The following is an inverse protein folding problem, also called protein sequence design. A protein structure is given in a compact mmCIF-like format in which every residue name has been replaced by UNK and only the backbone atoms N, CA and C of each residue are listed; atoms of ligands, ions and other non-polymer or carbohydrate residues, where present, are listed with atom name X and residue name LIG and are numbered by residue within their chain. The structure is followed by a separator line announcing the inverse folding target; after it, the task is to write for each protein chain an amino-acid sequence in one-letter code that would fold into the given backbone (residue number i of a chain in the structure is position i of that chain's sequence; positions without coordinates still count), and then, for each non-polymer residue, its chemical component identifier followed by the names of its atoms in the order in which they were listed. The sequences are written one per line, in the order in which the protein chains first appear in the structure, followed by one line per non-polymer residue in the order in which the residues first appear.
data_IF_414240903625
#
_entry.id   IF_414240903625
#
_cell.length_a   1.000
_cell.length_b   1.000
_cell.length_c   1.000
_cell.angle_alpha   90.00
_cell.angle_beta   90.00
_cell.angle_gamma   90.00
#
_symmetry.space_group_name_H-M   'P 1'
#
loop_
_entity.id
_entity.type
_entity.pdbx_description
1 polymer ?
#
# COMPACT_ATOMS: atom_id res chain seq x y z
N UNK A 1 9.52 -55.62 18.32
CA UNK A 1 8.50 -54.25 18.96
C UNK A 1 9.18 -52.89 18.95
N UNK A 2 10.10 -52.34 18.69
CA UNK A 2 10.74 -51.15 18.86
C UNK A 2 10.37 -50.72 17.05
N UNK A 3 10.71 -51.38 16.01
CA UNK A 3 10.29 -50.92 14.50
C UNK A 3 9.17 -51.03 14.59
N UNK A 4 8.28 -51.58 14.76
CA UNK A 4 6.38 -51.25 14.62
C UNK A 4 6.07 -49.92 15.24
N UNK A 5 6.56 -49.68 16.43
CA UNK A 5 6.25 -48.39 17.27
C UNK A 5 7.18 -47.05 16.42
N UNK A 6 8.14 -47.26 16.23
CA UNK A 6 8.85 -46.16 15.14
C UNK A 6 8.19 -46.03 13.71
N UNK A 7 7.72 -46.86 12.89
CA UNK A 7 7.06 -46.89 12.05
C UNK A 7 5.62 -46.15 11.88
N UNK A 8 4.91 -46.39 13.66
CA UNK A 8 3.56 -45.84 13.35
C UNK A 8 3.66 -44.33 13.87
N UNK A 9 5.01 -43.39 14.55
CA UNK A 9 5.50 -42.37 14.60
C UNK A 9 5.73 -41.58 13.51
N UNK A 10 6.43 -42.53 12.35
CA UNK A 10 6.23 -41.85 11.01
C UNK A 10 5.44 -41.72 9.51
N UNK A 11 4.28 -42.64 10.62
CA UNK A 11 3.06 -42.28 10.02
C UNK A 11 1.75 -41.28 10.70
N UNK A 12 2.25 -40.48 11.90
CA UNK A 12 1.74 -39.64 12.51
C UNK A 12 1.90 -38.27 12.01
N UNK A 13 2.50 -38.11 10.63
CA UNK A 13 2.85 -36.98 10.09
C UNK A 13 3.26 -35.94 10.16
N UNK A 14 3.29 -34.84 10.05
CA UNK A 14 3.82 -33.45 10.38
C UNK A 14 2.69 -32.62 10.28
N UNK A 15 2.46 -31.76 11.13
CA UNK A 15 1.68 -30.27 11.44
C UNK A 15 2.13 -29.60 10.63
N UNK A 16 1.89 -28.85 9.41
CA UNK A 16 2.40 -27.66 8.90
C UNK A 16 1.62 -26.16 9.27
N UNK A 17 2.35 -25.87 9.99
CA UNK A 17 1.47 -24.53 10.64
C UNK A 17 1.74 -23.05 9.06
N UNK A 18 1.42 -22.48 9.09
CA UNK A 18 1.56 -21.05 8.33
C UNK A 18 2.39 -20.05 9.16
N UNK A 19 3.37 -20.12 8.51
CA UNK A 19 4.40 -19.43 9.34
C UNK A 19 3.96 -17.62 9.84
N UNK A 20 2.87 -17.01 9.20
CA UNK A 20 2.02 -15.74 9.23
C UNK A 20 1.50 -16.15 10.68
N UNK A 21 1.06 -17.11 10.95
CA UNK A 21 0.08 -17.13 11.94
C UNK A 21 1.60 -17.42 13.22
N UNK A 22 2.25 -17.82 12.98
CA UNK A 22 3.14 -17.95 14.60
C UNK A 22 3.93 -16.74 14.39
N UNK A 23 3.98 -15.87 13.32
CA UNK A 23 4.45 -14.46 13.51
C UNK A 23 3.54 -13.35 14.01
N UNK A 24 2.42 -13.86 13.82
CA UNK A 24 1.32 -12.28 14.44
C UNK A 24 0.03 -12.83 15.27
N UNK A 25 0.15 -13.72 15.64
CA UNK A 25 -1.19 -14.59 16.47
C UNK A 25 -1.11 -13.77 17.44
N UNK A 26 -0.20 -12.92 18.42
CA UNK A 26 -0.53 -12.05 19.27
C UNK A 26 -1.10 -10.48 19.06
N UNK A 27 -0.42 -10.32 17.73
CA UNK A 27 -1.59 -9.07 16.87
C UNK A 27 -3.00 -9.50 16.65
N UNK A 28 -3.23 -10.47 16.54
CA UNK A 28 -4.53 -11.14 16.34
C UNK A 28 -5.42 -10.91 17.93
N UNK A 29 -4.66 -11.24 18.81
CA UNK A 29 -5.45 -10.84 20.15
C UNK A 29 -5.29 -12.18 20.82
N UNK A 30 -4.41 -13.54 20.30
CA UNK A 30 -3.97 -14.72 20.79
C UNK A 30 -3.13 -14.72 22.19
N UNK A 31 -3.43 -15.16 22.69
CA UNK A 31 -2.45 -15.53 23.97
C UNK A 31 -1.61 -17.19 23.57
N UNK A 32 -0.76 -17.55 24.23
CA UNK A 32 0.65 -18.39 23.94
C UNK A 32 -0.50 -19.81 24.02
N UNK A 33 -1.46 -19.55 25.22
CA UNK A 33 -2.30 -21.29 25.83
C UNK A 33 -3.26 -21.09 24.37
N UNK A 34 -4.27 -20.04 24.52
CA UNK A 34 -4.91 -19.85 23.04
C UNK A 34 -4.68 -20.49 22.31
N UNK A 35 -3.54 -20.12 21.80
CA UNK A 35 -2.65 -20.25 20.30
C UNK A 35 -2.05 -21.98 20.48
N UNK A 36 -2.13 -22.54 21.42
CA UNK A 36 -1.40 -24.04 21.39
C UNK A 36 -2.74 -24.78 21.47
N UNK A 37 -3.92 -24.50 22.32
CA UNK A 37 -5.49 -24.88 21.77
C UNK A 37 -6.00 -25.48 20.12
N UNK A 38 -5.63 -23.79 19.94
CA UNK A 38 -5.81 -23.73 18.43
C UNK A 38 -4.91 -24.95 17.39
N UNK A 39 -4.06 -25.10 17.89
CA UNK A 39 -2.73 -25.93 17.51
C UNK A 39 -3.59 -27.18 17.61
N UNK A 40 -3.17 -27.77 18.87
CA UNK A 40 -3.85 -28.99 18.93
C UNK A 40 -5.26 -29.59 18.30
N UNK A 41 -6.18 -28.35 18.65
CA UNK A 41 -7.55 -28.74 17.46
C UNK A 41 -7.10 -28.94 15.81
N UNK A 42 -6.32 -27.89 15.51
CA UNK A 42 -6.03 -28.27 14.35
C UNK A 42 -5.66 -29.74 13.75
N UNK A 43 -4.49 -30.16 15.18
CA UNK A 43 -3.89 -31.51 14.87
C UNK A 43 -4.67 -32.57 14.67
N UNK A 44 -5.51 -32.48 15.56
CA UNK A 44 -7.07 -33.26 15.84
C UNK A 44 -7.69 -33.28 14.71
N UNK A 45 -8.57 -31.81 14.04
CA UNK A 45 -9.01 -32.42 12.82
C UNK A 45 -8.27 -32.60 11.46
N UNK A 46 -6.35 -32.68 11.22
CA UNK A 46 -5.86 -33.30 10.50
C UNK A 46 -6.35 -35.00 10.82
N UNK A 47 -6.06 -35.09 11.61
CA UNK A 47 -6.29 -36.72 12.30
C UNK A 47 -7.44 -37.42 11.82
N UNK A 48 -8.69 -36.63 11.73
CA UNK A 48 -9.72 -37.15 11.23
C UNK A 48 -10.70 -36.95 12.93
N UNK A 49 -9.96 -36.46 13.92
CA UNK A 49 -11.41 -36.30 15.28
C UNK A 49 -11.85 -34.94 14.63
N UNK A 50 -13.28 -34.80 14.44
CA UNK A 50 -13.41 -33.56 14.03
C UNK A 50 -13.78 -32.76 15.21
N UNK A 51 -14.14 -33.31 16.55
CA UNK A 51 -14.54 -32.48 17.41
C UNK A 51 -13.31 -33.28 19.09
N UNK A 52 -12.41 -33.20 19.28
CA UNK A 52 -11.82 -33.17 20.40
C UNK A 52 -12.26 -32.99 21.87
N UNK A 53 -12.13 -33.53 22.71
CA UNK A 53 -13.03 -33.12 23.88
C UNK A 53 -11.70 -32.33 24.63
N UNK A 54 -12.24 -31.39 25.67
CA UNK A 54 -11.49 -30.62 26.29
C UNK A 54 -10.07 -31.67 27.14
N UNK A 55 -10.92 -33.07 27.35
CA UNK A 55 -9.77 -33.83 28.43
C UNK A 55 -8.30 -34.35 27.47
N UNK A 56 -9.23 -34.60 26.05
CA UNK A 56 -8.21 -35.21 25.26
C UNK A 56 -7.08 -34.10 24.73
N UNK A 57 -7.49 -33.00 24.46
CA UNK A 57 -6.84 -31.53 24.53
C UNK A 57 -5.34 -31.31 25.70
N UNK A 58 -6.52 -31.62 26.93
CA UNK A 58 -5.32 -31.23 28.02
C UNK A 58 -4.57 -32.34 28.10
N UNK A 59 -4.37 -33.35 28.01
CA UNK A 59 -3.71 -34.50 27.97
C UNK A 59 -2.29 -34.02 27.54
N UNK A 60 -2.12 -33.52 26.15
CA UNK A 60 -1.14 -32.69 25.49
C UNK A 60 -0.44 -31.67 26.37
N UNK A 61 -1.35 -30.65 26.94
CA UNK A 61 -0.71 -29.57 27.27
C UNK A 61 -1.06 -29.36 29.12
N UNK A 62 -0.18 -28.16 29.47
CA UNK A 62 0.23 -27.93 31.16
C UNK A 62 -1.04 -27.65 31.40
N UNK A 63 -2.26 -27.32 30.93
CA UNK A 63 -3.57 -26.67 31.68
C UNK A 63 -4.59 -27.85 31.89
N UNK A 64 -5.48 -27.23 33.19
CA UNK A 64 -5.80 -28.41 33.35
C UNK A 64 -7.43 -28.56 32.68
N UNK A 65 -8.25 -29.93 32.59
CA UNK A 65 -9.36 -29.29 31.83
C UNK A 65 -10.53 -28.45 31.96
N UNK A 66 -10.42 -28.51 32.74
CA UNK A 66 -11.03 -27.15 32.92
C UNK A 66 -11.23 -25.80 32.50
N UNK A 67 -9.56 -25.44 32.23
CA UNK A 67 -9.23 -24.28 31.65
C UNK A 67 -8.68 -24.47 30.52
N UNK A 68 -8.62 -25.74 29.86
CA UNK A 68 -9.42 -26.03 28.29
C UNK A 68 -10.43 -25.51 27.95
N UNK A 69 -11.38 -25.81 28.58
CA UNK A 69 -12.67 -25.66 28.49
C UNK A 69 -13.19 -24.52 28.22
N UNK A 70 -12.39 -23.44 29.30
CA UNK A 70 -12.89 -22.08 29.30
C UNK A 70 -11.93 -21.38 27.94
N UNK A 71 -11.14 -22.04 27.98
CA UNK A 71 -10.09 -21.48 26.52
C UNK A 71 -10.63 -21.77 25.49
N UNK A 72 -11.31 -22.42 25.44
CA UNK A 72 -12.07 -23.29 23.57
C UNK A 72 -13.48 -22.28 23.85
N UNK A 73 -14.41 -21.75 24.82
CA UNK A 73 -15.58 -20.95 25.05
C UNK A 73 -14.77 -19.87 24.44
N UNK A 74 -13.54 -19.05 25.29
CA UNK A 74 -13.49 -17.74 24.50
C UNK A 74 -12.80 -17.77 23.52
N UNK A 75 -12.33 -18.70 22.39
CA UNK A 75 -11.87 -18.89 21.58
C UNK A 75 -13.25 -18.65 20.42
N UNK A 76 -14.10 -19.38 21.00
CA UNK A 76 -15.60 -19.38 19.87
C UNK A 76 -16.22 -17.99 20.48
N UNK A 77 -16.59 -17.34 21.73
CA UNK A 77 -16.37 -15.92 21.92
C UNK A 77 -16.02 -15.16 20.76
N UNK A 78 -14.28 -14.87 20.59
CA UNK A 78 -13.31 -14.41 20.07
C UNK A 78 -13.49 -14.55 18.26
N UNK A 79 -14.17 -15.61 17.96
CA UNK A 79 -14.56 -15.79 16.46
C UNK A 79 -13.40 -16.19 16.00
N UNK A 80 -12.50 -17.44 17.05
CA UNK A 80 -11.36 -17.93 16.58
C UNK A 80 -11.73 -19.49 16.36
N UNK A 81 -12.62 -20.05 16.73
CA UNK A 81 -13.34 -20.71 16.79
C UNK A 81 -14.81 -21.20 16.31
N UNK A 82 -15.48 -22.14 15.40
CA UNK A 82 -16.97 -22.08 15.28
C UNK A 82 -17.01 -23.47 15.46
N UNK A 83 -18.47 -23.92 15.56
CA UNK A 83 -19.15 -25.34 15.82
C UNK A 83 -20.01 -25.39 14.78
N UNK A 84 -19.84 -26.62 13.89
CA UNK A 84 -20.25 -26.91 12.78
C UNK A 84 -21.53 -27.98 13.33
N UNK A 85 -22.74 -27.61 12.70
CA UNK A 85 -23.61 -29.20 13.26
C UNK A 85 -23.90 -29.65 11.92
N UNK A 86 -23.24 -31.04 11.78
CA UNK A 86 -23.45 -32.06 10.64
C UNK A 86 -24.31 -33.15 11.13
N UNK A 87 -25.74 -33.60 10.24
CA UNK A 87 -26.15 -34.72 10.37
C UNK A 87 -25.56 -35.62 9.90
N UNK A 88 -25.54 -36.62 11.00
CA UNK A 88 -24.28 -38.16 10.62
C UNK A 88 -25.32 -39.16 10.73
N UNK A 89 -26.76 -38.96 10.95
CA UNK A 89 -27.99 -39.98 11.04
C UNK A 89 -29.04 -38.83 11.26
N UNK A 90 -30.23 -39.78 11.29
CA UNK A 90 -31.34 -39.39 11.44
C UNK A 90 -31.82 -39.11 12.89
N UNK A 91 -30.57 -39.84 13.79
CA UNK A 91 -30.92 -40.12 15.24
C UNK A 91 -29.96 -39.44 15.77
N UNK A 92 -28.67 -38.68 15.15
CA UNK A 92 -27.20 -37.63 16.09
C UNK A 92 -26.51 -36.65 14.94
N UNK A 93 -26.98 -35.88 16.05
CA UNK A 93 -26.10 -34.38 16.14
C UNK A 93 -24.72 -34.42 16.31
N UNK A 94 -23.68 -34.64 15.12
CA UNK A 94 -22.33 -34.30 15.23
C UNK A 94 -22.33 -32.87 15.50
N UNK A 95 -21.64 -32.74 16.60
CA UNK A 95 -20.72 -31.12 16.42
C UNK A 95 -19.60 -31.13 15.97
N UNK A 96 -18.57 -30.37 15.19
CA UNK A 96 -17.68 -30.02 14.87
C UNK A 96 -16.75 -29.07 15.10
N UNK A 97 -15.69 -29.37 15.37
CA UNK A 97 -14.49 -27.70 15.24
C UNK A 97 -14.32 -27.05 13.87
N UNK A 98 -14.50 -26.35 13.55
CA UNK A 98 -14.07 -25.63 12.48
C UNK A 98 -13.28 -24.14 12.56
N UNK A 99 -11.98 -24.05 11.99
CA UNK A 99 -11.04 -23.21 12.08
C UNK A 99 -11.44 -22.39 10.78
N UNK A 100 -12.15 -22.28 10.20
CA UNK A 100 -12.57 -21.08 8.66
C UNK A 100 -12.37 -19.87 9.78
N UNK A 101 -13.18 -19.21 10.92
CA UNK A 101 -13.08 -18.19 11.44
C UNK A 101 -11.27 -17.44 11.41
N UNK A 102 -11.04 -18.59 12.14
CA UNK A 102 -9.44 -17.62 12.23
C UNK A 102 -8.95 -17.15 10.98
N UNK A 103 -8.67 -18.53 9.53
CA UNK A 103 -8.42 -18.30 8.64
C UNK A 103 -9.24 -16.60 7.81
N UNK A 104 -10.39 -16.60 8.28
CA UNK A 104 -10.91 -15.16 7.52
C UNK A 104 -10.51 -14.07 8.32
N UNK A 105 -10.01 -14.05 9.61
CA UNK A 105 -9.13 -12.78 10.39
C UNK A 105 -8.03 -12.33 10.16
N UNK A 106 -7.08 -13.91 9.68
CA UNK A 106 -6.05 -13.84 9.13
C UNK A 106 -5.77 -12.86 7.89
N UNK A 107 -6.72 -13.23 6.94
CA UNK A 107 -6.80 -12.82 5.57
C UNK A 107 -7.25 -11.01 5.54
N UNK A 108 -8.17 -10.82 6.69
CA UNK A 108 -8.39 -9.45 7.02
C UNK A 108 -7.46 -8.81 7.23
N UNK A 109 -6.06 -9.37 8.26
CA UNK A 109 -5.05 -8.72 8.85
C UNK A 109 -4.50 -8.16 7.73
N UNK A 110 -4.14 -9.89 6.86
CA UNK A 110 -3.27 -9.19 5.86
C UNK A 110 -3.83 -8.35 4.74
N UNK A 111 -4.54 -8.13 4.80
CA UNK A 111 -5.59 -7.04 3.30
C UNK A 111 -5.67 -5.74 4.25
N UNK A 112 -5.64 -6.01 5.50
CA UNK A 112 -5.26 -4.22 6.82
C UNK A 112 -3.67 -3.79 6.70
N UNK A 113 -2.95 -4.97 6.96
CA UNK A 113 -0.88 -4.44 6.64
C UNK A 113 -1.10 -3.74 5.09
N UNK A 114 -1.82 -4.30 4.20
CA UNK A 114 -1.63 -4.15 2.82
C UNK A 114 -2.07 -2.44 2.51
N UNK A 115 -3.47 -2.50 2.86
CA UNK A 115 -3.52 -1.16 2.77
C UNK A 115 -3.42 0.39 3.91
N UNK A 116 -3.06 -0.23 5.02
CA UNK A 116 -2.05 0.53 5.83
C UNK A 116 -0.34 1.10 5.24
N UNK A 117 0.20 0.08 4.65
CA UNK A 117 1.22 0.66 4.13
C UNK A 117 1.01 0.88 2.91
N UNK A 118 0.09 1.53 2.13
CA UNK A 118 0.33 1.89 0.93
C UNK A 118 -0.05 3.18 1.21
N UNK A 119 -1.23 3.10 2.42
CA UNK A 119 -1.78 4.99 2.93
C UNK A 119 -0.52 5.89 3.39
N UNK A 120 0.43 4.71 4.16
CA UNK A 120 1.72 5.32 5.15
C UNK A 120 2.22 5.81 3.44
N UNK A 121 2.48 5.01 2.10
CA UNK A 121 3.38 5.70 1.69
C UNK A 121 2.82 6.82 0.85
N UNK A 122 1.37 6.83 0.51
CA UNK A 122 0.86 8.26 -0.16
C UNK A 122 1.50 9.07 0.48
N UNK A 123 1.32 9.04 2.27
CA UNK A 123 1.31 10.31 3.10
C UNK A 123 2.72 10.41 2.63
N UNK A 124 3.57 9.71 2.74
CA UNK A 124 4.98 10.41 2.87
C UNK A 124 5.32 10.74 1.51
N UNK A 125 5.06 10.21 0.30
CA UNK A 125 5.08 10.58 -0.74
C UNK A 125 4.59 12.35 -1.06
N UNK A 126 3.19 12.73 -0.54
CA UNK A 126 2.46 13.72 -0.13
C UNK A 126 3.46 14.91 0.60
N UNK A 127 4.01 14.56 1.93
CA UNK A 127 4.54 15.43 2.87
C UNK A 127 5.83 15.76 2.20
N UNK A 128 6.67 14.88 1.55
CA UNK A 128 7.98 14.63 0.65
C UNK A 128 7.73 15.67 -0.30
N UNK A 129 6.42 16.09 -1.28
CA UNK A 129 5.64 17.23 -2.46
C UNK A 129 5.91 18.08 -1.78
N UNK A 130 5.02 18.66 -0.71
CA UNK A 130 5.06 19.86 0.23
C UNK A 130 6.21 20.53 0.53
N UNK A 131 6.95 19.66 1.26
CA UNK A 131 8.36 20.05 1.96
C UNK A 131 9.19 20.52 0.56
N UNK A 132 8.94 19.53 -0.51
CA UNK A 132 9.72 20.36 -1.53
C UNK A 132 9.29 21.70 -2.29
N UNK A 133 8.26 21.92 -2.41
CA UNK A 133 7.63 22.94 -2.90
C UNK A 133 8.07 24.06 -1.57
N UNK A 134 7.54 23.80 -0.47
CA UNK A 134 7.87 24.88 0.60
C UNK A 134 9.62 25.15 0.48
N UNK A 135 10.17 24.37 0.06
CA UNK A 135 11.95 24.21 -0.20
C UNK A 135 12.19 25.52 -1.11
N UNK A 136 11.71 24.69 -2.47
CA UNK A 136 11.77 25.69 -3.82
C UNK A 136 11.72 27.03 -3.65
N UNK A 137 10.29 27.48 -3.50
CA UNK A 137 9.16 28.58 -3.01
C UNK A 137 9.94 29.90 -1.91
N UNK A 138 10.86 28.84 -1.17
CA UNK A 138 11.54 29.52 0.43
C UNK A 138 10.46 30.48 0.91
N UNK A 139 8.87 29.84 0.83
CA UNK A 139 8.21 30.06 1.82
C UNK A 139 7.27 28.92 2.35
N UNK A 140 6.46 28.91 3.45
CA UNK A 140 5.47 28.08 3.50
C UNK A 140 4.10 28.25 2.78
N UNK A 141 3.56 27.36 2.25
CA UNK A 141 2.40 26.84 1.05
C UNK A 141 1.08 27.71 1.90
N UNK A 142 0.40 28.43 0.59
CA UNK A 142 -0.50 28.70 1.04
C UNK A 142 -1.68 27.72 0.95
N UNK A 143 -2.88 27.75 1.87
CA UNK A 143 -4.07 26.25 1.71
C UNK A 143 -4.27 26.84 0.58
N UNK A 144 -4.75 27.26 -0.38
CA UNK A 144 -5.13 27.13 -1.76
C UNK A 144 -3.97 26.87 -2.77
N UNK A 145 -2.72 26.91 -2.36
CA UNK A 145 -1.53 26.06 -2.97
C UNK A 145 -1.52 24.66 -2.57
N UNK A 146 -2.12 24.57 -1.47
CA UNK A 146 -1.97 23.02 -0.60
C UNK A 146 -2.96 22.59 -1.24
N UNK A 147 -4.25 22.51 -1.62
CA UNK A 147 -5.39 22.25 -2.80
C UNK A 147 -5.30 22.29 -3.78
N UNK A 148 -4.23 23.20 -4.22
CA UNK A 148 -3.57 22.98 -5.74
C UNK A 148 -2.72 21.88 -5.96
N UNK A 149 -1.99 21.59 -5.13
CA UNK A 149 -0.66 20.25 -5.16
C UNK A 149 -2.34 19.25 -4.72
N UNK A 150 -3.03 19.02 -3.99
CA UNK A 150 -4.46 17.79 -3.93
C UNK A 150 -4.93 18.02 -5.31
N UNK A 151 -5.47 18.67 -6.00
CA UNK A 151 -5.72 18.68 -7.21
C UNK A 151 -5.12 17.76 -8.14
N UNK A 152 -3.92 18.19 -8.47
CA UNK A 152 -2.54 17.00 -9.05
C UNK A 152 -2.82 15.99 -9.04
N UNK A 153 -3.23 15.65 -7.85
CA UNK A 153 -2.46 14.64 -7.40
C UNK A 153 -4.38 13.51 -7.59
N UNK A 154 -4.93 13.93 -7.23
CA UNK A 154 -6.60 13.58 -6.90
C UNK A 154 -7.31 13.42 -8.52
N UNK A 155 -7.55 14.58 -8.80
CA UNK A 155 -8.12 15.28 -9.90
C UNK A 155 -7.55 14.81 -11.49
N UNK A 156 -6.46 15.02 -11.51
CA UNK A 156 -5.36 14.98 -12.64
C UNK A 156 -4.90 13.50 -12.84
N UNK A 157 -4.14 13.02 -11.70
CA UNK A 157 -3.96 12.03 -11.34
C UNK A 157 -2.69 11.65 -12.16
N UNK A 158 -2.02 12.87 -11.48
CA UNK A 158 -0.26 12.91 -11.66
C UNK A 158 0.20 12.30 -10.63
N UNK A 159 1.55 11.69 -10.96
CA UNK A 159 2.15 11.01 -10.27
C UNK A 159 2.90 12.15 -9.69
N UNK A 160 3.33 11.30 -7.74
CA UNK A 160 3.97 12.22 -7.25
C UNK A 160 5.43 13.18 -7.79
N UNK A 161 6.31 11.76 -8.35
CA UNK A 161 7.53 12.05 -9.11
C UNK A 161 7.33 13.18 -10.27
N UNK A 162 6.42 13.27 -11.19
CA UNK A 162 5.71 13.97 -12.31
C UNK A 162 5.87 15.64 -11.88
N UNK A 163 5.23 15.42 -10.60
CA UNK A 163 4.46 16.52 -10.30
C UNK A 163 6.30 17.44 -9.59
N UNK A 164 7.19 17.15 -8.79
CA UNK A 164 8.18 17.05 -8.58
C UNK A 164 9.27 17.63 -10.04
N UNK A 165 8.86 16.71 -11.18
CA UNK A 165 9.64 16.88 -12.26
C UNK A 165 9.22 18.66 -12.76
N UNK A 166 8.34 18.54 -12.59
CA UNK A 166 7.44 19.54 -13.58
C UNK A 166 7.93 20.64 -12.72
N UNK A 167 8.12 20.93 -11.77
CA UNK A 167 8.36 21.76 -9.99
C UNK A 167 10.01 22.47 -10.53
N UNK A 168 10.85 21.39 -10.96
CA UNK A 168 12.10 21.43 -11.34
C UNK A 168 12.31 22.01 -12.79
N UNK A 169 11.66 21.96 -13.82
CA UNK A 169 11.25 22.61 -14.97
C UNK A 169 10.85 24.36 -15.05
N UNK A 170 10.22 24.04 -13.83
CA UNK A 170 9.60 25.44 -13.45
C UNK A 170 10.57 27.13 -13.19
N UNK A 171 11.89 25.86 -12.36
CA UNK A 171 12.63 26.51 -11.45
C UNK A 171 13.81 26.83 -12.22
N UNK A 172 14.17 25.58 -13.63
CA UNK A 172 15.12 25.97 -14.22
C UNK A 172 14.76 27.36 -15.43
N UNK A 173 12.92 27.13 -15.69
CA UNK A 173 12.91 28.21 -16.16
C UNK A 173 12.83 29.77 -16.03
N UNK A 174 13.27 29.55 -14.68
CA UNK A 174 12.99 30.96 -13.71
C UNK A 174 11.16 31.35 -13.81
N UNK A 175 10.46 30.63 -13.71
CA UNK A 175 8.92 30.82 -14.05
C UNK A 175 8.54 30.02 -12.59
N UNK A 176 9.03 30.67 -11.45
CA UNK A 176 8.25 29.56 -10.21
C UNK A 176 7.04 30.34 -9.93
N UNK A 177 5.67 29.54 -10.74
CA UNK A 177 4.49 30.20 -10.09
C UNK A 177 3.77 28.91 -10.34
N UNK A 178 3.30 28.08 -9.91
CA UNK A 178 1.23 27.26 -10.03
C UNK A 178 0.81 27.21 -11.20
N UNK A 179 0.44 28.38 -11.38
CA UNK A 179 0.02 28.30 -12.95
C UNK A 179 1.11 27.80 -14.21
N UNK A 180 2.25 28.36 -14.05
CA UNK A 180 2.94 27.88 -15.03
C UNK A 180 3.49 26.23 -15.00
N UNK A 181 3.57 25.91 -13.68
CA UNK A 181 3.46 24.62 -13.06
C UNK A 181 2.38 23.90 -13.78
N UNK A 182 0.92 23.90 -13.60
CA UNK A 182 -0.14 23.83 -14.06
C UNK A 182 0.13 23.52 -15.58
N UNK A 183 0.34 24.79 -16.55
CA UNK A 183 0.72 24.41 -17.72
C UNK A 183 1.60 23.32 -18.29
N UNK A 184 2.53 23.24 -17.44
CA UNK A 184 3.31 22.02 -18.08
C UNK A 184 3.23 20.65 -17.68
N UNK A 185 2.19 20.26 -16.38
CA UNK A 185 1.40 19.44 -16.48
C UNK A 185 0.29 19.15 -17.43
N UNK A 186 -0.02 19.55 -18.23
CA UNK A 186 -1.51 19.67 -18.63
C UNK A 186 -1.05 19.32 -20.09
N UNK A 187 0.42 19.93 -20.54
CA UNK A 187 0.97 19.61 -21.40
C UNK A 187 1.66 18.26 -21.51
N UNK A 188 2.25 17.52 -20.40
CA UNK A 188 2.92 16.29 -20.42
C UNK A 188 1.85 15.65 -19.99
N UNK A 189 0.23 15.92 -19.85
CA UNK A 189 -0.78 14.98 -19.66
C UNK A 189 -1.27 14.50 -21.57
N UNK A 190 -1.35 15.72 -22.35
CA UNK A 190 -1.63 16.01 -23.29
C UNK A 190 -0.96 15.21 -24.23
N UNK A 191 0.73 15.30 -23.65
CA UNK A 191 1.44 14.36 -24.62
C UNK A 191 1.78 13.36 -24.32
N UNK A 192 0.51 12.22 -23.04
CA UNK A 192 1.07 11.09 -22.99
C UNK A 192 2.06 10.72 -22.00
N UNK A 193 2.74 11.66 -21.60
CA UNK A 193 4.14 11.37 -20.42
C UNK A 193 3.80 11.08 -19.45
N UNK A 194 4.06 10.06 -18.88
CA UNK A 194 3.88 9.17 -17.47
C UNK A 194 5.29 8.96 -16.59
N UNK A 195 6.31 9.21 -17.61
CA UNK A 195 7.52 9.22 -16.72
C UNK A 195 8.75 10.60 -16.39
N UNK A 196 9.60 10.36 -15.40
CA UNK A 196 10.26 11.27 -15.05
C UNK A 196 11.09 11.53 -16.30
N UNK A 197 12.01 10.22 -16.71
CA UNK A 197 12.53 10.89 -18.07
C UNK A 197 12.16 11.14 -19.06
N UNK A 198 10.93 10.91 -19.68
CA UNK A 198 10.40 11.39 -20.81
C UNK A 198 10.11 12.96 -20.41
N UNK A 199 9.67 13.21 -19.26
CA UNK A 199 9.06 14.94 -18.75
C UNK A 199 10.67 15.37 -19.07
N UNK A 200 11.27 14.94 -18.47
CA UNK A 200 13.11 15.71 -18.56
C UNK A 200 13.33 15.50 -20.26
N UNK A 201 13.18 14.57 -20.98
CA UNK A 201 14.06 14.64 -22.40
C UNK A 201 12.83 15.55 -23.23
N UNK A 202 11.46 15.67 -22.81
CA UNK A 202 10.64 16.84 -23.23
C UNK A 202 10.86 18.25 -22.77
N UNK A 203 11.44 18.61 -21.49
CA UNK A 203 12.03 19.55 -21.18
C UNK A 203 12.84 20.24 -22.11
N UNK A 204 14.23 19.15 -22.13
CA UNK A 204 15.05 19.99 -22.95
C UNK A 204 14.77 20.00 -24.60
N UNK A 205 13.92 19.63 -24.97
CA UNK A 205 13.59 19.65 -26.47
C UNK A 205 12.99 21.08 -26.16
N UNK A 206 12.30 21.53 -25.17
CA UNK A 206 11.31 22.82 -25.32
C UNK A 206 12.43 23.63 -25.21
N UNK A 207 13.55 23.63 -24.28
CA UNK A 207 14.84 24.72 -23.96
C UNK A 207 15.40 25.10 -25.56
N UNK A 208 15.95 23.48 -26.14
CA UNK A 208 16.11 23.85 -27.30
C UNK A 208 15.48 24.50 -28.55
N UNK A 209 14.15 24.34 -28.94
CA UNK A 209 13.39 25.01 -29.91
C UNK A 209 13.38 26.11 -29.04
N UNK A 210 12.98 27.04 -27.89
CA UNK A 210 12.98 28.59 -27.41
C UNK A 210 14.26 28.56 -27.55
N UNK A 211 15.48 28.13 -27.76
CA UNK A 211 17.04 29.23 -27.61
C UNK A 211 16.87 29.25 -28.98
N UNK A 212 16.30 28.13 -30.64
CA UNK A 212 16.59 28.47 -31.34
C UNK A 212 15.70 29.93 -32.02
N UNK A 213 14.38 29.37 -31.59
CA UNK A 213 13.40 30.77 -32.02
C UNK A 213 13.47 32.55 -31.54
N UNK A 214 14.43 32.13 -30.23
CA UNK A 214 14.87 33.61 -29.86
C UNK A 214 16.06 33.90 -30.81
N UNK A 215 16.95 33.09 -31.23
CA UNK A 215 17.96 33.35 -32.39
C UNK A 215 17.46 34.13 -33.74
N UNK A 216 16.44 33.21 -33.94
CA UNK A 216 15.75 33.44 -35.56
C UNK A 216 15.16 35.08 -35.55
N UNK A 217 14.74 35.32 -34.20
CA UNK A 217 13.81 37.04 -34.19
C UNK A 217 15.30 37.97 -33.83
N UNK A 218 16.63 37.65 -33.33
CA UNK A 218 17.30 38.49 -33.44
C UNK A 218 18.09 39.00 -34.58
N UNK A 219 17.68 37.80 -35.53
CA UNK A 219 18.63 38.23 -37.21
C UNK A 219 17.67 38.60 -37.69
N UNK A 220 16.21 39.02 -37.69
CA UNK A 220 14.89 39.64 -38.72
C UNK A 220 14.86 41.22 -37.79
N UNK A 221 15.59 41.18 -36.84
CA UNK A 221 15.25 42.79 -36.35
C UNK A 221 16.78 43.58 -36.91
N UNK A 222 17.33 42.75 -37.37
CA UNK A 222 18.69 43.91 -38.45
C UNK A 222 17.95 43.96 -39.79
N UNK A 223 16.72 45.18 -39.64
CA UNK A 223 16.69 45.97 -40.85
C UNK A 223 17.72 47.04 -41.39
N UNK A 224 18.45 46.69 -42.42
CA UNK A 224 19.73 47.29 -42.55
C UNK A 224 19.44 48.47 -43.50
N UNK A 225 17.55 49.14 -43.76
CA UNK A 225 17.54 50.19 -44.49
C UNK A 225 17.46 51.42 -43.99
N UNK A 226 18.32 52.36 -44.46
CA UNK A 226 18.47 53.31 -44.38
C UNK A 226 17.02 54.66 -44.46
N UNK A 227 16.98 54.70 -43.16
CA UNK A 227 15.17 55.57 -43.27
C UNK A 227 15.47 57.36 -43.69
N UNK A 228 15.37 57.92 -44.85
CA UNK A 228 15.31 58.97 -45.05
C UNK A 228 15.29 59.96 -43.58
N UNK A 229 15.79 60.96 -43.32
CA UNK A 229 15.22 61.79 -41.99
C UNK A 229 14.47 63.33 -42.96
N UNK A 230 13.45 63.04 -42.46
CA UNK A 230 12.49 64.55 -43.29
C UNK A 230 12.43 65.21 -41.73
N UNK A 231 13.02 66.09 -42.00
CA UNK A 231 13.03 67.22 -41.19
C UNK A 231 11.34 68.27 -40.70
N UNK A 232 10.53 67.75 -40.53
CA UNK A 232 9.62 68.93 -40.74
C UNK A 232 9.03 70.30 -39.40
N UNK A 233 10.82 70.62 -38.91
CA UNK A 233 10.16 72.14 -37.85
C UNK A 233 11.30 73.00 -38.83
N UNK A 234 11.29 73.07 -40.25
CA UNK A 234 11.16 74.50 -40.99
C UNK A 234 10.26 74.82 -41.77
N UNK A 235 9.30 75.93 -41.05
CA UNK A 235 8.69 77.05 -41.64
C UNK A 235 8.42 77.68 -40.91
#
# INVERSE_FOLDING_TARGET
MKKKMMLQWFEQGSIAIPKLLMMHYKKLGLNETEFMVVLHVHTFLESGNSFPTPSEISERMTITEMKCMEVIQTLIQKGFLSLEGGQRSEAMMCESYSLQPLWEKILHFLMDESIEEEQKEKKQLQVNLYTVFEKEFGRPLSPFECETLGMWEDQDQHHPNLIQAALREAVMSGKLNFRYIDRILFEWKKNGIKTVDQAQNQGQKFRANQQRAQQMTKQETKFTGKVPFYNWLEQ
#
